data_IF_505750409878
#
_entry.id   IF_505750409878
#
_cell.length_a   1.000
_cell.length_b   1.000
_cell.length_c   1.000
_cell.angle_alpha   90.00
_cell.angle_beta   90.00
_cell.angle_gamma   90.00
#
_symmetry.space_group_name_H-M   'P 1'
#
loop_
_entity.id
_entity.type
_entity.pdbx_description
1 polymer ?
#
# COMPACT_ATOMS: atom_id res chain seq x y z
N UNK A 1 4.30 -3.16 -10.92
CA UNK A 1 4.53 -2.70 -9.53
C UNK A 1 5.49 -4.19 -9.23
N UNK A 2 6.76 -3.61 -8.91
CA UNK A 2 7.97 -4.79 -8.53
C UNK A 2 7.47 -5.05 -6.96
N UNK A 3 7.32 -6.31 -6.94
CA UNK A 3 6.48 -7.15 -5.70
C UNK A 3 7.34 -6.52 -4.39
N UNK A 4 8.26 -6.07 -4.69
CA UNK A 4 9.28 -5.39 -3.07
C UNK A 4 8.51 -4.01 -2.99
N UNK A 5 7.83 -3.31 -4.14
CA UNK A 5 7.55 -1.76 -4.07
C UNK A 5 6.56 -1.55 -3.05
N UNK A 6 5.51 -2.41 -2.80
CA UNK A 6 4.52 -2.18 -2.18
C UNK A 6 4.97 -2.34 -0.16
N UNK A 7 5.97 -3.09 -0.02
CA UNK A 7 6.31 -2.64 1.20
C UNK A 7 7.39 -1.70 1.68
N UNK A 8 8.11 -0.74 0.16
CA UNK A 8 8.64 -0.11 0.70
C UNK A 8 7.47 1.74 0.53
N UNK A 9 6.20 1.26 -0.23
CA UNK A 9 5.17 2.09 -0.15
C UNK A 9 4.30 2.38 1.67
N UNK A 10 4.70 0.90 1.68
CA UNK A 10 4.19 0.68 2.96
C UNK A 10 4.71 1.46 4.48
N UNK A 11 6.09 1.26 4.25
CA UNK A 11 7.07 2.17 5.31
C UNK A 11 7.40 3.11 5.39
N UNK A 12 7.11 3.92 3.89
CA UNK A 12 6.77 5.22 3.86
C UNK A 12 5.34 5.84 4.38
N UNK A 13 4.32 5.45 4.25
CA UNK A 13 2.78 5.30 4.91
C UNK A 13 2.85 5.44 6.30
N UNK A 14 3.46 4.63 6.92
CA UNK A 14 3.93 4.55 8.49
C UNK A 14 4.83 5.45 8.63
N UNK A 15 5.94 5.79 8.04
CA UNK A 15 6.72 7.05 8.72
C UNK A 15 6.30 8.32 8.35
N UNK A 16 5.19 8.49 7.49
CA UNK A 16 4.39 10.26 7.25
C UNK A 16 3.45 10.13 8.15
N UNK A 17 2.77 8.80 8.39
CA UNK A 17 1.82 8.81 10.08
C UNK A 17 2.33 8.82 11.25
N UNK A 18 3.78 8.83 11.43
CA UNK A 18 4.67 9.16 12.96
C UNK A 18 5.10 10.75 12.70
N UNK A 19 5.46 11.04 11.56
CA UNK A 19 5.91 12.51 11.46
C UNK A 19 6.02 12.74 9.74
N UNK A 20 5.22 13.67 9.86
CA UNK A 20 5.10 14.22 8.04
C UNK A 20 5.92 15.16 7.59
N UNK A 21 6.53 15.84 8.38
CA UNK A 21 7.63 15.93 7.71
C UNK A 21 9.46 15.22 7.67
N UNK A 22 9.15 14.21 7.71
CA UNK A 22 10.54 13.08 7.79
C UNK A 22 10.80 12.88 6.04
N UNK A 23 12.38 13.62 5.89
CA UNK A 23 12.46 13.28 4.22
C UNK A 23 13.20 11.80 4.32
N UNK A 24 13.90 11.36 4.72
CA UNK A 24 14.20 10.22 4.53
C UNK A 24 13.53 9.14 5.48
N UNK A 25 14.82 8.60 6.46
CA UNK A 25 14.50 7.67 7.64
C UNK A 25 13.60 8.17 8.28
N UNK A 26 12.91 7.11 8.53
CA UNK A 26 11.84 7.63 9.76
C UNK A 26 11.88 6.13 10.65
N UNK A 27 10.76 6.46 12.03
CA UNK A 27 10.53 5.41 12.83
C UNK A 27 9.50 4.79 12.32
N UNK A 28 9.60 3.33 12.57
CA UNK A 28 8.24 2.46 12.28
C UNK A 28 8.47 1.52 13.56
N UNK A 29 7.35 0.51 13.64
CA UNK A 29 7.31 0.02 14.78
C UNK A 29 7.72 -0.76 14.52
N UNK A 30 9.02 -1.91 15.73
CA UNK A 30 9.14 -3.21 15.36
C UNK A 30 8.66 -4.21 14.47
N UNK A 31 7.27 -4.11 14.98
CA UNK A 31 5.96 -5.12 14.19
C UNK A 31 6.28 -5.08 12.70
N UNK A 32 5.89 -3.52 11.97
CA UNK A 32 5.68 -3.34 11.02
C UNK A 32 7.29 -3.34 10.41
N UNK A 33 8.38 -3.25 11.10
CA UNK A 33 9.34 -3.64 10.45
C UNK A 33 9.63 -4.98 9.92
N UNK A 34 9.53 -6.32 10.94
CA UNK A 34 9.49 -7.20 10.79
C UNK A 34 8.68 -8.40 9.66
N UNK A 35 7.29 -7.33 9.65
CA UNK A 35 6.08 -7.88 8.86
C UNK A 35 6.83 -7.32 7.16
N UNK A 36 7.26 -6.04 7.18
CA UNK A 36 8.07 -5.71 5.73
C UNK A 36 9.22 -6.67 5.34
N UNK A 37 9.75 -6.95 6.59
CA UNK A 37 11.32 -7.91 6.16
C UNK A 37 10.57 -9.13 6.08
N UNK A 38 9.64 -10.20 6.73
CA UNK A 38 9.05 -11.05 6.71
C UNK A 38 8.52 -11.68 5.02
N UNK A 39 7.59 -10.33 4.47
CA UNK A 39 6.87 -10.28 3.07
C UNK A 39 7.82 -10.12 2.36
N UNK A 40 9.01 -9.77 2.20
CA UNK A 40 9.66 -9.21 0.84
C UNK A 40 10.98 -10.85 1.35
N UNK A 41 10.97 -11.68 2.22
CA UNK A 41 11.64 -13.06 2.65
C UNK A 41 10.67 -13.89 1.83
N UNK A 42 9.43 -13.95 1.99
CA UNK A 42 8.69 -14.87 1.15
C UNK A 42 8.63 -14.38 -0.39
N UNK A 43 8.48 -13.07 -0.47
CA UNK A 43 8.51 -13.00 -2.03
C UNK A 43 9.64 -13.44 -2.76
N UNK A 44 11.14 -13.20 -2.02
CA UNK A 44 12.41 -13.19 -2.79
C UNK A 44 12.47 -15.14 -2.85
N UNK A 45 12.00 -15.64 -1.58
CA UNK A 45 11.88 -17.18 -1.88
C UNK A 45 10.63 -17.64 -3.25
N UNK A 46 9.74 -16.99 -3.16
CA UNK A 46 8.93 -17.60 -4.48
C UNK A 46 9.74 -17.15 -5.69
N UNK A 47 10.08 -16.31 -6.09
CA UNK A 47 10.79 -15.75 -7.33
C UNK A 47 11.67 -16.93 -7.53
N UNK A 48 12.71 -17.07 -6.35
CA UNK A 48 13.33 -18.24 -6.84
C UNK A 48 13.59 -19.93 -6.71
N UNK A 49 12.14 -20.13 -6.65
CA UNK A 49 11.55 -21.43 -6.89
C UNK A 49 10.83 -21.46 -7.88
N UNK A 50 10.90 -23.03 -8.61
CA UNK A 50 10.35 -23.26 -9.73
C UNK A 50 8.57 -23.65 -9.14
N UNK A 51 8.05 -23.20 -7.83
CA UNK A 51 6.92 -23.94 -7.79
C UNK A 51 6.51 -22.96 -7.67
N UNK A 52 5.03 -23.10 -8.69
CA UNK A 52 3.40 -22.13 -8.81
C UNK A 52 2.46 -21.81 -7.79
N UNK A 53 2.86 -22.66 -6.52
CA UNK A 53 2.45 -22.11 -5.52
C UNK A 53 2.59 -20.50 -4.72
N UNK A 54 2.76 -19.52 -5.46
CA UNK A 54 3.17 -18.34 -5.24
C UNK A 54 2.65 -17.52 -3.67
N UNK A 55 0.89 -17.69 -3.50
CA UNK A 55 -0.27 -17.85 -2.84
C UNK A 55 -0.71 -18.47 -1.97
N UNK A 56 -0.39 -18.92 -1.16
CA UNK A 56 -1.27 -19.81 -0.07
C UNK A 56 -2.87 -19.17 0.66
N UNK A 57 -3.62 -20.02 0.51
CA UNK A 57 -4.99 -19.58 0.62
C UNK A 57 -4.58 -19.34 2.07
N UNK A 58 -4.17 -19.53 3.13
CA UNK A 58 -3.39 -19.53 4.65
C UNK A 58 -2.86 -17.88 4.45
N UNK A 59 -2.23 -17.55 3.60
CA UNK A 59 -1.20 -16.57 3.92
C UNK A 59 -0.58 -15.63 5.08
N UNK A 60 -2.22 -15.21 5.90
CA UNK A 60 -1.92 -15.30 7.15
C UNK A 60 -1.63 -15.74 8.38
N UNK A 61 -1.44 -17.12 8.00
CA UNK A 61 -0.85 -18.06 9.42
C UNK A 61 0.70 -17.72 8.87
N UNK A 62 1.38 -17.80 7.82
CA UNK A 62 2.57 -17.38 7.71
C UNK A 62 2.88 -16.02 8.72
N UNK A 63 2.64 -14.71 9.20
CA UNK A 63 2.41 -13.76 9.70
C UNK A 63 1.72 -14.17 11.35
N UNK A 64 1.45 -15.01 11.68
CA UNK A 64 1.16 -15.14 13.41
C UNK A 64 2.00 -15.45 14.00
N UNK A 65 3.34 -15.73 13.82
CA UNK A 65 4.53 -14.96 14.38
C UNK A 65 4.80 -13.56 14.50
N UNK A 66 4.40 -12.99 13.93
CA UNK A 66 4.75 -11.35 14.39
C UNK A 66 4.01 -10.79 15.87
N UNK A 67 5.07 -10.29 16.46
CA UNK A 67 4.27 -10.00 18.05
C UNK A 67 4.80 -8.18 17.53
N UNK A 68 3.51 -7.99 18.15
CA UNK A 68 2.67 -6.72 17.96
C UNK A 68 3.49 -5.80 19.16
N UNK A 69 4.94 -5.84 18.79
CA UNK A 69 6.02 -4.81 19.55
C UNK A 69 5.03 -3.30 19.13
N UNK A 70 5.50 -2.58 19.86
CA UNK A 70 5.41 -0.78 19.89
C UNK A 70 6.13 -0.16 20.02
N UNK A 71 7.63 -0.72 20.31
CA UNK A 71 9.35 -0.52 20.20
C UNK A 71 9.07 0.67 18.89
N UNK A 72 9.97 1.96 18.91
CA UNK A 72 10.29 2.39 17.40
C UNK A 72 11.52 2.49 16.88
N UNK A 73 11.30 1.42 15.80
CA UNK A 73 13.07 1.44 15.14
C UNK A 73 13.17 1.98 13.65
N UNK A 74 14.19 1.96 13.38
CA UNK A 74 15.03 3.35 12.27
C UNK A 74 14.49 2.34 11.29
N UNK A 75 13.71 2.29 10.36
CA UNK A 75 13.71 2.33 9.02
C UNK A 75 14.61 2.33 7.93
N UNK A 76 14.89 1.09 7.74
CA UNK A 76 16.34 0.67 6.93
C UNK A 76 15.78 1.14 5.23
N UNK A 77 15.02 0.13 5.28
CA UNK A 77 14.22 -0.16 3.42
C UNK A 77 13.14 1.22 3.34
N UNK A 78 12.90 2.38 3.81
CA UNK A 78 11.88 3.45 3.66
C UNK A 78 12.31 4.62 3.10
N UNK A 79 13.50 5.19 2.66
CA UNK A 79 14.55 6.41 2.62
C UNK A 79 14.67 6.71 1.38
N UNK A 80 15.30 5.91 0.37
CA UNK A 80 15.31 6.10 -1.20
C UNK A 80 14.73 5.57 -2.20
N UNK A 81 13.82 4.87 -2.13
CA UNK A 81 13.15 4.18 -3.18
C UNK A 81 11.92 5.14 -3.29
N UNK A 82 11.02 5.18 -2.55
CA UNK A 82 9.88 5.76 -1.86
C UNK A 82 9.85 7.53 -2.62
N UNK A 83 10.05 8.06 -3.22
CA UNK A 83 10.74 9.62 -3.14
C UNK A 83 9.41 10.36 -3.23
N UNK A 84 8.13 10.16 -2.80
CA UNK A 84 6.80 10.91 -3.27
C UNK A 84 6.26 11.74 -2.06
N UNK A 85 5.97 12.92 -2.66
CA UNK A 85 5.21 13.74 -1.77
C UNK A 85 4.09 12.98 -0.63
N UNK A 86 4.32 13.38 0.41
CA UNK A 86 2.90 12.88 1.43
C UNK A 86 1.39 12.74 1.22
N UNK A 87 1.02 14.37 0.70
CA UNK A 87 0.10 14.72 0.01
C UNK A 87 -0.36 13.30 -1.08
N UNK A 88 0.07 12.81 -1.76
CA UNK A 88 -0.13 11.38 -2.59
C UNK A 88 -0.87 10.18 -1.57
N UNK A 89 -0.09 10.06 -0.10
CA UNK A 89 -0.64 9.23 0.69
C UNK A 89 -1.54 9.51 1.50
N UNK A 90 -1.71 10.65 1.72
CA UNK A 90 -3.12 11.20 2.43
C UNK A 90 -4.16 10.56 2.88
N UNK A 91 -4.46 9.31 1.81
CA UNK A 91 -6.05 8.83 2.72
C UNK A 91 -5.30 7.59 3.23
N UNK A 92 -3.87 7.08 3.20
CA UNK A 92 -3.24 5.88 3.50
C UNK A 92 -2.51 6.04 5.03
N UNK A 93 -1.98 7.79 5.28
CA UNK A 93 -1.33 8.47 6.53
C UNK A 93 -2.91 8.70 7.16
N UNK A 94 -3.84 8.97 6.91
CA UNK A 94 -5.12 9.23 8.10
C UNK A 94 -5.17 8.02 8.40
N UNK A 95 -5.57 6.58 7.24
CA UNK A 95 -5.63 5.22 7.79
C UNK A 95 -4.59 4.94 8.80
N UNK A 96 -3.79 4.71 8.42
CA UNK A 96 -2.38 4.35 9.58
C UNK A 96 -2.56 5.10 10.66
N UNK A 97 -2.69 6.27 11.19
CA UNK A 97 -2.94 7.17 12.51
C UNK A 97 -4.39 6.52 12.85
N UNK A 98 -5.17 6.45 12.20
CA UNK A 98 -6.49 5.39 12.50
C UNK A 98 -6.52 4.34 13.60
N UNK A 99 -5.69 3.23 12.82
CA UNK A 99 -4.84 2.23 12.63
C UNK A 99 -4.73 2.45 14.58
N UNK A 100 -3.59 2.70 14.46
CA UNK A 100 -3.02 3.19 15.70
C UNK A 100 -3.62 3.89 17.09
N UNK A 101 -4.85 4.20 16.53
CA UNK A 101 -5.90 4.83 17.56
C UNK A 101 -7.08 3.76 18.47
N UNK A 102 -7.14 2.92 16.92
CA UNK A 102 -7.88 1.53 17.62
C UNK A 102 -6.82 0.54 18.47
N UNK A 103 -5.61 1.00 18.28
CA UNK A 103 -4.91 -0.07 18.50
C UNK A 103 -4.75 -1.75 17.57
N UNK A 104 -5.00 -1.68 16.28
CA UNK A 104 -5.18 -2.38 15.33
C UNK A 104 -3.45 -2.96 15.23
N UNK A 105 -3.53 -4.84 15.32
CA UNK A 105 -2.59 -5.31 14.78
C UNK A 105 -1.65 -5.51 13.77
N UNK A 106 -0.56 -5.19 13.34
CA UNK A 106 0.29 -4.95 11.89
C UNK A 106 -0.40 -5.57 10.84
N UNK A 107 -0.87 -6.39 10.73
CA UNK A 107 -1.78 -7.42 9.81
C UNK A 107 -2.97 -6.50 9.06
N UNK A 108 -3.93 -5.95 10.66
CA UNK A 108 -4.71 -5.51 10.28
C UNK A 108 -4.80 -4.08 9.76
N UNK A 109 -3.93 -3.31 10.29
CA UNK A 109 -3.44 -2.40 9.30
C UNK A 109 -3.16 -2.02 8.38
N UNK A 110 -2.27 -3.28 7.77
CA UNK A 110 -2.03 -3.67 6.36
C UNK A 110 -3.05 -3.79 5.53
N UNK A 111 -3.94 -4.02 5.52
CA UNK A 111 -5.09 -4.66 5.19
C UNK A 111 -6.30 -3.75 5.00
N UNK A 112 -6.51 -2.77 6.33
CA UNK A 112 -7.21 -1.68 5.92
C UNK A 112 -6.19 -0.58 5.09
N UNK A 113 -5.62 -0.39 5.70
CA UNK A 113 -4.45 0.20 4.23
C UNK A 113 -4.68 0.03 2.70
N UNK A 114 -4.52 -1.27 2.66
CA UNK A 114 -5.24 -1.45 1.22
C UNK A 114 -6.40 -1.33 0.87
N UNK A 115 -7.42 -1.45 1.69
CA UNK A 115 -8.89 -1.59 1.46
C UNK A 115 -8.95 0.26 1.42
N UNK A 116 -8.46 0.92 2.06
CA UNK A 116 -9.05 2.48 1.80
C UNK A 116 -8.23 2.90 0.57
N UNK A 117 -7.24 2.49 0.15
CA UNK A 117 -6.70 2.96 -0.87
C UNK A 117 -7.29 2.12 -2.12
N UNK A 118 -7.54 1.43 -2.26
CA UNK A 118 -8.79 0.94 -3.14
C UNK A 118 -9.85 1.59 -3.53
N UNK A 119 -10.28 1.80 -2.29
CA UNK A 119 -11.78 2.93 -2.09
C UNK A 119 -11.35 4.32 -2.51
N UNK A 120 -10.52 5.17 -2.26
CA UNK A 120 -9.86 6.10 -2.58
C UNK A 120 -10.03 5.97 -3.90
N UNK A 121 -9.55 5.11 -4.52
CA UNK A 121 -8.75 5.01 -6.23
C UNK A 121 -9.96 5.10 -6.75
N UNK A 122 -11.29 4.12 -6.50
CA UNK A 122 -12.61 3.82 -6.65
C UNK A 122 -13.47 4.96 -6.29
N UNK A 123 -13.45 6.12 -6.03
CA UNK A 123 -13.93 7.33 -5.48
C UNK A 123 -13.55 8.11 -7.03
N UNK A 124 -11.94 8.06 -7.30
CA UNK A 124 -11.47 8.83 -7.64
C UNK A 124 -12.01 8.50 -9.08
N UNK A 125 -12.14 7.24 -9.80
CA UNK A 125 -12.47 7.02 -11.00
C UNK A 125 -13.93 7.20 -10.90
N UNK A 126 -14.67 7.32 -10.41
CA UNK A 126 -15.94 7.73 -10.01
C UNK A 126 -16.24 8.77 -10.60
N UNK A 127 -15.87 9.98 -9.80
CA UNK A 127 -15.65 11.30 -9.84
C UNK A 127 -15.37 11.54 -11.39
N UNK A 128 -14.26 10.93 -11.87
CA UNK A 128 -13.53 11.42 -13.76
C UNK A 128 -14.52 10.54 -14.37
N UNK A 129 -15.11 9.65 -14.08
CA UNK A 129 -16.06 8.93 -14.82
C UNK A 129 -17.51 9.83 -15.55
N UNK A 130 -17.66 10.59 -14.56
CA UNK A 130 -18.79 11.60 -14.53
C UNK A 130 -18.66 12.29 -15.21
N UNK A 131 -17.07 13.09 -15.07
CA UNK A 131 -16.71 14.24 -15.69
C UNK A 131 -16.55 14.30 -17.23
N UNK A 132 -15.53 12.78 -17.47
CA UNK A 132 -15.16 12.64 -18.97
C UNK A 132 -16.48 12.90 -20.21
N UNK A 133 -16.40 13.46 -21.27
CA UNK A 133 -17.11 13.29 -22.02
C UNK A 133 -17.46 11.78 -22.83
N UNK A 134 -15.83 11.65 -23.28
CA UNK A 134 -16.18 10.09 -24.02
C UNK A 134 -14.89 9.01 -23.87
N UNK A 135 -15.39 8.34 -23.92
CA UNK A 135 -14.40 7.15 -23.77
C UNK A 135 -14.96 6.30 -22.51
N UNK A 136 -15.66 6.46 -21.41
CA UNK A 136 -16.26 5.74 -20.36
C UNK A 136 -16.48 4.29 -20.23
N UNK A 137 -17.09 4.14 -21.57
CA UNK A 137 -17.38 2.26 -21.74
C UNK A 137 -15.50 1.91 -21.92
N UNK A 138 -14.83 2.55 -22.12
CA UNK A 138 -13.12 1.62 -22.84
C UNK A 138 -12.37 1.70 -20.84
N UNK A 139 -12.92 2.77 -20.69
CA UNK A 139 -12.24 3.23 -18.78
C UNK A 139 -12.64 1.54 -18.28
N UNK A 140 -14.71 1.73 -18.22
CA UNK A 140 -15.30 1.12 -17.48
C UNK A 140 -14.53 -0.68 -17.84
N UNK A 141 -13.93 -0.87 -19.14
CA UNK A 141 -13.55 -2.31 -19.58
C UNK A 141 -12.13 -2.36 -18.62
N UNK A 142 -11.12 -1.26 -18.83
CA UNK A 142 -9.96 -1.41 -18.02
C UNK A 142 -10.12 -1.75 -16.92
N UNK A 143 -10.76 -0.96 -16.06
CA UNK A 143 -11.37 -1.12 -15.36
C UNK A 143 -11.89 -2.42 -14.40
N UNK A 144 -12.18 -3.73 -15.51
CA UNK A 144 -13.10 -4.25 -15.07
C UNK A 144 -11.88 -5.67 -14.97
N UNK A 145 -10.36 -5.50 -15.41
CA UNK A 145 -9.60 -6.18 -15.93
C UNK A 145 -9.37 -6.96 -14.51
N UNK A 146 -8.86 -7.64 -13.89
CA UNK A 146 -8.92 -8.54 -12.66
C UNK A 146 -7.48 -8.00 -12.32
N UNK A 147 -6.59 -7.85 -13.64
CA UNK A 147 -5.02 -7.51 -12.81
C UNK A 147 -4.63 -6.30 -12.54
N UNK A 148 -5.96 -5.17 -13.15
CA UNK A 148 -5.69 -3.78 -12.93
C UNK A 148 -6.80 -3.29 -11.57
N UNK A 149 -7.83 -4.45 -11.13
CA UNK A 149 -8.18 -4.23 -9.84
C UNK A 149 -6.96 -4.62 -8.75
N UNK A 150 -6.41 -5.74 -8.89
CA UNK A 150 -5.28 -6.38 -7.89
C UNK A 150 -4.55 -5.25 -7.67
N UNK A 151 -3.94 -4.26 -9.18
CA UNK A 151 -3.06 -3.45 -8.82
C UNK A 151 -3.46 -2.13 -8.19
N UNK A 152 -4.91 -1.79 -7.78
CA UNK A 152 -5.27 -0.97 -7.32
C UNK A 152 -5.56 -1.20 -5.66
N UNK A 153 -5.42 -2.43 -5.46
CA UNK A 153 -6.20 -2.57 -3.96
C UNK A 153 -4.25 -2.85 -3.23
N UNK A 154 -3.08 -2.41 -4.36
CA UNK A 154 -1.34 -2.49 -3.25
C UNK A 154 -1.57 -1.22 -3.15
N UNK A 155 -0.60 -1.04 -2.18
CA UNK A 155 -0.41 0.70 -1.51
C UNK A 155 0.76 0.66 -2.11
N UNK A 156 0.73 1.74 -2.88
CA UNK A 156 1.20 2.72 -4.12
C UNK A 156 1.04 3.82 -4.13
N UNK A 157 1.93 4.83 -4.62
CA UNK A 157 1.71 6.34 -4.79
C UNK A 157 1.27 6.28 -6.00
N UNK A 158 1.74 5.55 -7.45
CA UNK A 158 1.20 5.59 -8.26
C UNK A 158 0.00 5.70 -8.85
N UNK A 159 -0.90 4.52 -8.07
CA UNK A 159 -2.27 3.97 -8.14
C UNK A 159 -2.87 5.37 -7.70
N UNK A 160 -2.77 6.31 -6.64
CA UNK A 160 -3.50 7.22 -6.70
C UNK A 160 -3.34 8.63 -7.42
N UNK A 161 -1.63 8.87 -8.19
CA UNK A 161 -1.62 9.63 -8.79
C UNK A 161 -2.41 9.24 -10.34
N UNK A 162 -2.43 7.82 -10.91
CA UNK A 162 -3.80 7.71 -11.86
C UNK A 162 -4.79 8.07 -11.82
N UNK A 163 -5.33 7.36 -10.53
CA UNK A 163 -6.86 8.45 -10.00
C UNK A 163 -7.08 9.92 -10.37
N UNK A 164 -6.33 10.81 -9.65
CA UNK A 164 -6.14 12.13 -10.03
C UNK A 164 -5.91 12.73 -11.80
N UNK A 165 -5.02 11.31 -12.09
CA UNK A 165 -4.72 12.31 -13.65
C UNK A 165 -6.33 11.87 -14.56
N UNK A 166 -7.01 10.88 -14.16
CA UNK A 166 -8.47 11.05 -14.69
C UNK A 166 -9.53 12.30 -14.52
N UNK A 167 -9.27 12.95 -13.19
CA UNK A 167 -9.70 13.90 -12.58
C UNK A 167 -9.39 15.38 -13.06
N UNK A 168 -8.25 15.30 -13.59
CA UNK A 168 -7.45 16.55 -14.87
C UNK A 168 -7.81 16.64 -16.11
N UNK A 169 -7.66 15.48 -16.41
CA UNK A 169 -7.91 15.54 -18.09
C UNK A 169 -9.47 15.77 -18.50
N UNK A 170 -10.66 15.65 -17.08
CA UNK A 170 -11.82 15.81 -17.06
C UNK A 170 -12.12 16.91 -17.35
#
# INVERSE_FOLDING_TARGET
MSWYDEQVHYARVLTYSNNLSSKSEGYITQSGQDFIHLSMTIISKSLAQESQKIISIDWKSEFNNLTDSKEKVLTKDGSTAAVYSHLVYFPYIITAWTSKLLNLSTINTFLLLRLVGFLSVFWLFLLAIRKIPFGKATLLIIWSIPTVILSFTAISAGTLTYGLIFLFVS
#
